data_IF_469434749726
#
_entry.id   IF_469434749726
#
_cell.length_a   1.000
_cell.length_b   1.000
_cell.length_c   1.000
_cell.angle_alpha   90.00
_cell.angle_beta   90.00
_cell.angle_gamma   90.00
#
_symmetry.space_group_name_H-M   'P 1'
#
loop_
_entity.id
_entity.type
_entity.pdbx_description
1 polymer ?
#
# COMPACT_ATOMS: atom_id res chain seq x y z
N UNK A 1 -49.58 -1.20 -6.50
CA UNK A 1 -48.18 -0.87 -6.06
C UNK A 1 -48.31 -1.23 -4.66
N UNK A 2 -49.38 -1.61 -3.80
CA UNK A 2 -49.60 -2.02 -2.58
C UNK A 2 -49.24 -3.83 -2.29
N UNK A 3 -49.75 -4.84 -3.04
CA UNK A 3 -49.31 -6.32 -2.95
C UNK A 3 -48.21 -6.77 -2.95
N UNK A 4 -47.04 -5.69 -3.58
CA UNK A 4 -45.88 -5.95 -3.84
C UNK A 4 -45.05 -6.17 -2.58
N UNK A 5 -45.19 -5.31 -1.92
CA UNK A 5 -44.58 -5.06 -0.61
C UNK A 5 -44.96 -5.92 0.95
N UNK A 6 -46.01 -6.78 0.27
CA UNK A 6 -47.04 -7.66 1.56
C UNK A 6 -46.33 -8.88 1.01
N UNK A 7 -45.56 -9.66 0.02
CA UNK A 7 -45.10 -10.56 -0.75
C UNK A 7 -43.66 -10.62 -0.11
N UNK A 8 -43.32 -8.92 -0.45
CA UNK A 8 -41.56 -9.37 0.09
C UNK A 8 -41.15 -9.02 1.84
N UNK A 9 -42.53 -8.81 2.34
CA UNK A 9 -42.16 -9.00 4.06
C UNK A 9 -42.28 -10.30 4.57
N UNK A 10 -43.19 -11.30 3.99
CA UNK A 10 -43.55 -12.35 3.95
C UNK A 10 -42.68 -13.21 3.68
N UNK A 11 -41.80 -13.11 2.36
CA UNK A 11 -40.76 -13.85 2.06
C UNK A 11 -39.44 -13.72 2.71
N UNK A 12 -39.12 -12.31 3.67
CA UNK A 12 -37.98 -11.64 4.69
C UNK A 12 -38.49 -12.98 5.79
N UNK A 13 -39.26 -12.65 6.20
CA UNK A 13 -40.03 -13.40 7.23
C UNK A 13 -39.89 -14.90 7.48
N UNK A 14 -39.96 -16.08 5.87
CA UNK A 14 -40.01 -16.79 5.65
C UNK A 14 -37.92 -17.07 5.94
N UNK A 15 -37.75 -15.70 4.87
CA UNK A 15 -36.07 -16.10 5.22
C UNK A 15 -35.90 -16.42 6.40
N UNK A 16 -36.12 -15.29 7.33
CA UNK A 16 -35.54 -15.32 8.64
C UNK A 16 -35.83 -16.38 9.84
N UNK A 17 -37.03 -16.75 8.91
CA UNK A 17 -37.09 -18.38 10.08
C UNK A 17 -36.91 -19.28 10.04
N UNK A 18 -36.34 -19.75 8.65
CA UNK A 18 -35.81 -21.08 7.82
C UNK A 18 -33.98 -20.76 7.65
N UNK A 19 -33.61 -19.84 7.12
CA UNK A 19 -32.57 -19.83 7.01
C UNK A 19 -31.89 -19.18 7.85
N UNK A 20 -31.95 -17.62 8.62
CA UNK A 20 -31.27 -16.85 9.05
C UNK A 20 -31.47 -17.42 10.36
N UNK A 21 -32.60 -18.08 11.18
CA UNK A 21 -32.60 -18.43 12.31
C UNK A 21 -31.81 -19.86 12.61
N UNK A 22 -31.78 -20.65 11.07
CA UNK A 22 -30.65 -22.18 11.39
C UNK A 22 -29.32 -21.85 11.06
N UNK A 23 -29.00 -20.69 10.37
CA UNK A 23 -27.55 -19.54 10.21
C UNK A 23 -27.25 -19.85 11.78
N UNK A 24 -28.05 -18.93 12.26
CA UNK A 24 -27.88 -18.34 13.98
C UNK A 24 -28.28 -19.66 15.14
N UNK A 25 -28.67 -20.52 14.80
CA UNK A 25 -28.81 -20.97 15.61
C UNK A 25 -27.50 -22.15 15.91
N UNK A 26 -27.16 -22.10 14.75
CA UNK A 26 -25.80 -22.62 15.56
C UNK A 26 -24.60 -21.79 15.41
N UNK A 27 -24.51 -20.58 15.51
CA UNK A 27 -24.38 -19.42 15.94
C UNK A 27 -25.13 -18.88 17.14
N UNK A 28 -24.99 -19.41 18.89
CA UNK A 28 -25.08 -18.53 19.69
C UNK A 28 -24.35 -17.16 19.48
N UNK A 29 -25.13 -16.20 19.43
CA UNK A 29 -24.59 -15.02 19.43
C UNK A 29 -22.76 -14.89 20.15
N UNK A 30 -22.92 -14.92 21.47
CA UNK A 30 -21.65 -15.44 22.49
C UNK A 30 -20.35 -16.83 21.70
N UNK A 31 -20.95 -17.40 21.17
CA UNK A 31 -20.42 -18.43 20.59
C UNK A 31 -19.48 -18.17 18.96
N UNK A 32 -20.32 -17.47 18.39
CA UNK A 32 -19.36 -16.75 17.58
C UNK A 32 -18.72 -15.39 17.36
N UNK A 33 -19.18 -15.03 18.53
CA UNK A 33 -18.10 -13.80 19.00
C UNK A 33 -16.95 -14.84 19.65
N UNK A 34 -16.56 -15.59 20.18
CA UNK A 34 -15.47 -16.62 21.01
C UNK A 34 -15.04 -17.13 19.97
N UNK A 35 -15.38 -17.51 18.54
CA UNK A 35 -15.12 -18.12 17.79
C UNK A 35 -14.41 -17.47 16.94
N UNK A 36 -14.88 -16.18 16.84
CA UNK A 36 -14.22 -15.01 15.71
C UNK A 36 -12.91 -14.45 16.36
N UNK A 37 -13.15 -14.39 17.97
CA UNK A 37 -11.79 -13.92 18.67
C UNK A 37 -11.00 -15.19 18.71
N UNK A 38 -11.50 -16.19 18.82
CA UNK A 38 -10.62 -17.54 18.83
C UNK A 38 -10.13 -17.57 17.51
N UNK A 39 -10.43 -16.99 16.54
CA UNK A 39 -10.06 -17.54 14.92
C UNK A 39 -9.08 -16.49 14.66
N UNK A 40 -9.56 -14.86 15.21
CA UNK A 40 -8.92 -13.96 15.01
C UNK A 40 -7.01 -13.75 16.05
N UNK A 41 -7.28 -14.53 17.23
CA UNK A 41 -6.25 -14.97 18.14
C UNK A 41 -5.31 -15.78 17.29
N UNK A 42 -5.84 -17.01 16.97
CA UNK A 42 -4.73 -18.26 16.07
C UNK A 42 -4.45 -17.39 15.09
N UNK A 43 -5.31 -16.67 14.16
CA UNK A 43 -4.66 -15.93 12.97
C UNK A 43 -3.17 -15.46 14.07
N UNK A 44 -3.09 -14.20 14.20
CA UNK A 44 -2.32 -13.54 15.43
C UNK A 44 -1.02 -14.36 15.80
N UNK A 45 -1.72 -15.18 16.17
CA UNK A 45 -0.37 -16.52 16.54
C UNK A 45 0.60 -16.99 15.36
N UNK A 46 -0.38 -17.66 13.99
CA UNK A 46 0.52 -18.03 13.57
C UNK A 46 1.14 -17.01 12.44
N UNK A 47 0.64 -15.29 12.34
CA UNK A 47 1.58 -14.49 12.46
C UNK A 47 3.08 -14.03 12.82
N UNK A 48 2.56 -14.20 14.29
CA UNK A 48 3.93 -14.40 15.06
C UNK A 48 4.40 -15.34 14.85
N UNK A 49 4.75 -16.61 15.08
CA UNK A 49 5.42 -17.40 14.25
C UNK A 49 6.01 -17.19 13.05
N UNK A 50 5.19 -16.70 11.90
CA UNK A 50 5.72 -16.70 10.18
C UNK A 50 6.80 -15.56 10.95
N UNK A 51 7.17 -14.07 11.59
CA UNK A 51 8.00 -13.42 12.15
C UNK A 51 9.07 -13.93 12.95
N UNK A 52 8.48 -14.53 13.83
CA UNK A 52 9.44 -15.61 14.34
C UNK A 52 10.33 -16.39 13.46
N UNK A 53 9.83 -17.37 12.30
CA UNK A 53 10.80 -18.41 11.90
C UNK A 53 11.47 -18.11 10.25
N UNK A 54 10.60 -16.76 9.92
CA UNK A 54 11.39 -16.09 8.29
C UNK A 54 11.94 -14.62 8.83
N UNK A 55 13.27 -14.86 8.59
CA UNK A 55 14.22 -13.78 8.80
C UNK A 55 13.36 -12.62 7.62
N UNK A 56 13.52 -12.84 6.69
CA UNK A 56 13.20 -12.02 5.22
C UNK A 56 12.02 -11.39 5.82
N UNK A 57 10.99 -12.55 6.07
CA UNK A 57 9.29 -11.76 6.12
C UNK A 57 9.65 -10.81 7.64
N UNK A 58 10.20 -11.02 8.28
CA UNK A 58 10.43 -10.23 9.72
C UNK A 58 11.20 -8.92 9.25
N UNK A 59 11.70 -8.74 8.37
CA UNK A 59 13.01 -7.69 8.11
C UNK A 59 12.11 -6.76 7.39
N UNK A 60 11.24 -7.01 6.10
CA UNK A 60 10.17 -6.67 4.82
C UNK A 60 9.27 -5.99 6.00
N UNK A 61 8.65 -6.48 7.04
CA UNK A 61 7.29 -6.34 7.41
C UNK A 61 7.40 -4.86 8.67
N UNK A 62 8.89 -5.24 9.46
CA UNK A 62 9.43 -4.07 10.05
C UNK A 62 9.61 -2.70 9.45
N UNK A 63 10.08 -3.14 8.37
CA UNK A 63 10.53 -2.09 7.01
C UNK A 63 9.00 -1.11 6.60
N UNK A 64 8.26 -1.72 6.41
CA UNK A 64 7.00 -1.10 6.02
C UNK A 64 6.35 -0.78 6.95
N UNK A 65 6.82 -1.26 8.24
CA UNK A 65 5.71 -0.68 9.52
C UNK A 65 6.65 0.72 10.07
N UNK A 66 7.94 1.17 9.65
CA UNK A 66 8.57 2.05 9.62
C UNK A 66 8.47 3.06 8.51
N UNK A 67 8.38 2.24 7.34
CA UNK A 67 8.05 3.51 6.20
C UNK A 67 6.71 3.96 6.46
N UNK A 68 5.18 3.25 6.79
CA UNK A 68 4.26 3.81 7.39
C UNK A 68 4.03 4.87 8.61
N UNK A 69 4.71 4.58 9.72
CA UNK A 69 4.85 5.67 10.73
C UNK A 69 5.93 6.92 10.25
N UNK A 70 6.43 6.78 9.39
CA UNK A 70 7.44 7.98 8.96
C UNK A 70 6.57 8.66 8.01
N UNK A 71 5.59 8.20 6.67
CA UNK A 71 4.88 8.91 6.41
C UNK A 71 3.35 9.67 7.20
N UNK A 72 3.00 8.72 8.27
CA UNK A 72 2.00 9.54 8.85
C UNK A 72 2.82 10.54 10.01
N UNK A 73 3.79 10.64 10.40
CA UNK A 73 4.58 11.38 11.26
C UNK A 73 4.96 12.78 10.20
N UNK A 74 5.08 13.09 9.37
CA UNK A 74 5.18 13.60 8.21
C UNK A 74 4.53 14.17 7.52
N UNK A 75 3.41 13.68 7.03
CA UNK A 75 1.22 13.86 6.81
C UNK A 75 0.81 14.46 8.26
N UNK A 76 1.07 14.18 9.69
CA UNK A 76 1.02 15.05 10.87
C UNK A 76 1.67 16.30 10.87
N UNK A 77 2.98 16.64 10.47
CA UNK A 77 3.82 17.74 10.91
C UNK A 77 2.99 18.61 9.04
N UNK A 78 3.03 18.23 8.39
CA UNK A 78 2.48 19.26 7.06
C UNK A 78 1.15 19.77 7.69
N UNK A 79 -0.40 18.92 7.91
CA UNK A 79 -1.00 19.42 8.90
C UNK A 79 -1.19 20.23 9.41
N UNK A 80 -0.28 20.30 10.34
CA UNK A 80 0.17 20.99 11.76
C UNK A 80 0.64 22.71 10.80
N UNK A 81 1.75 22.27 10.22
CA UNK A 81 2.25 23.84 9.59
C UNK A 81 1.01 24.25 8.18
N UNK A 82 0.37 23.76 7.63
CA UNK A 82 -0.98 24.33 6.63
C UNK A 82 -1.75 25.33 7.75
N UNK A 83 -1.90 24.04 8.97
CA UNK A 83 -3.10 24.73 9.75
C UNK A 83 -2.89 25.86 10.48
N UNK A 84 -1.68 26.35 10.74
CA UNK A 84 -1.35 27.28 11.52
C UNK A 84 -1.46 28.67 10.81
N UNK A 85 -2.67 29.18 12.04
CA UNK A 85 -3.65 30.27 11.19
C UNK A 85 -2.23 31.87 10.83
N UNK A 86 -0.94 31.82 11.29
CA UNK A 86 -0.20 32.55 10.68
C UNK A 86 0.93 32.16 9.97
N UNK A 87 0.53 31.69 8.93
CA UNK A 87 0.94 31.17 7.86
C UNK A 87 0.59 31.64 6.29
N UNK A 88 1.59 32.01 4.99
CA UNK A 88 1.17 32.41 4.04
C UNK A 88 -0.27 30.88 3.50
N UNK A 89 -0.86 31.15 2.67
CA UNK A 89 -1.54 30.39 1.83
C UNK A 89 -0.24 29.35 1.88
N UNK A 90 -0.67 27.92 1.78
CA UNK A 90 0.16 27.21 1.79
C UNK A 90 0.22 26.29 0.05
N UNK A 91 1.60 25.47 -0.23
CA UNK A 91 2.15 25.95 -1.45
C UNK A 91 1.23 24.56 -2.05
N UNK A 92 1.06 24.41 -3.36
CA UNK A 92 0.70 23.33 -3.79
C UNK A 92 1.48 22.37 -3.81
N UNK A 93 2.62 22.10 -3.57
CA UNK A 93 3.67 21.01 -3.14
C UNK A 93 3.48 20.96 -1.59
N UNK A 94 3.39 21.21 -0.90
CA UNK A 94 2.40 21.19 0.44
C UNK A 94 1.32 20.35 0.79
N UNK A 95 0.44 20.60 -0.03
CA UNK A 95 -0.89 20.17 -0.26
C UNK A 95 -0.90 18.71 -1.28
N UNK A 96 -0.38 18.63 -2.15
CA UNK A 96 -0.03 17.59 -2.64
C UNK A 96 0.62 17.10 -1.77
N UNK A 97 2.20 16.91 -1.43
CA UNK A 97 2.37 15.77 -0.28
C UNK A 97 2.04 15.65 0.80
N UNK A 98 1.06 16.49 1.59
CA UNK A 98 -0.14 16.16 2.57
C UNK A 98 -1.07 14.82 2.20
N UNK A 99 -2.11 15.39 0.95
CA UNK A 99 -2.87 14.09 0.48
C UNK A 99 -2.28 12.89 -0.04
N UNK A 100 -0.76 13.12 -0.71
CA UNK A 100 -0.30 11.68 -1.13
C UNK A 100 0.41 10.91 0.01
N UNK A 101 1.21 11.67 1.07
CA UNK A 101 1.69 11.49 2.22
C UNK A 101 0.51 10.49 2.96
N UNK A 102 -0.61 11.05 3.22
CA UNK A 102 -1.88 10.59 4.51
C UNK A 102 -2.32 9.49 3.78
N UNK A 103 -2.38 9.80 2.39
CA UNK A 103 -3.11 8.57 1.27
C UNK A 103 -2.41 7.13 1.59
N UNK A 104 -1.25 7.24 0.91
CA UNK A 104 0.12 5.86 1.67
C UNK A 104 0.41 6.05 2.94
N UNK A 105 -0.15 6.51 3.84
CA UNK A 105 0.30 5.75 5.50
C UNK A 105 -1.16 5.16 5.63
N UNK A 106 -2.01 5.98 5.45
CA UNK A 106 -3.12 5.28 5.59
C UNK A 106 -3.42 3.75 4.73
N UNK A 107 -3.07 3.80 3.40
CA UNK A 107 -3.33 2.43 2.42
C UNK A 107 -2.08 1.58 3.35
N UNK A 108 -0.91 1.81 3.48
CA UNK A 108 0.00 1.11 3.99
C UNK A 108 -0.38 0.54 5.34
N UNK A 109 -0.71 0.92 6.15
CA UNK A 109 -1.18 0.54 7.22
C UNK A 109 -2.34 -0.68 6.89
N UNK A 110 -3.51 -0.13 6.07
CA UNK A 110 -4.31 -1.28 5.94
C UNK A 110 -3.80 -2.41 5.11
N UNK A 111 -2.90 -2.26 4.57
CA UNK A 111 -1.86 -3.54 3.59
C UNK A 111 -1.50 -4.22 4.93
N UNK A 112 -0.72 -3.81 6.11
CA UNK A 112 0.13 -4.25 6.83
C UNK A 112 -1.21 -4.94 7.90
N UNK A 113 -2.34 -4.44 8.31
CA UNK A 113 -2.89 -4.95 8.91
C UNK A 113 -4.07 -6.51 8.37
N UNK A 114 -4.05 -6.32 6.99
CA UNK A 114 -4.90 -7.11 5.82
C UNK A 114 -3.47 -8.29 5.88
N UNK A 115 -2.51 -8.25 5.74
CA UNK A 115 -1.35 -9.33 5.86
C UNK A 115 -1.38 -9.96 7.29
N UNK A 116 -1.16 -9.47 8.56
CA UNK A 116 -1.71 -9.98 9.57
C UNK A 116 -2.46 -10.55 9.61
N UNK A 117 -3.69 -10.36 9.42
CA UNK A 117 -5.25 -11.12 9.37
C UNK A 117 -4.93 -11.96 8.20
N UNK A 118 -4.38 -12.38 7.25
CA UNK A 118 -4.20 -13.31 6.79
C UNK A 118 -4.56 -13.02 5.01
N UNK A 119 -5.52 -11.53 4.91
CA UNK A 119 -5.94 -11.30 3.92
C UNK A 119 -5.19 -11.17 2.84
N UNK A 120 -4.29 -12.08 1.88
CA UNK A 120 -2.58 -11.38 1.54
C UNK A 120 -3.70 -11.32 -0.25
N UNK A 121 -4.84 -12.02 -0.68
CA UNK A 121 -5.19 -11.21 -2.03
C UNK A 121 -5.64 -10.03 -1.99
N UNK A 122 -6.39 -9.28 -1.05
CA UNK A 122 -6.82 -8.10 -0.82
C UNK A 122 -5.54 -7.32 -0.46
N UNK A 123 -4.62 -7.38 0.14
CA UNK A 123 -3.79 -6.68 0.52
C UNK A 123 -2.68 -6.55 -0.69
N UNK A 124 -2.45 -7.15 -1.68
CA UNK A 124 -2.22 -7.21 -2.86
C UNK A 124 -3.15 -6.83 -3.82
N UNK A 125 -4.10 -6.56 -3.49
CA UNK A 125 -5.61 -5.76 -4.36
C UNK A 125 -5.20 -3.97 -4.14
N UNK A 126 -4.77 -4.22 -2.82
CA UNK A 126 -4.66 -2.32 -1.87
C UNK A 126 -3.10 -2.15 -3.06
N UNK A 127 -2.25 -2.56 -2.89
CA UNK A 127 -0.52 -2.54 -2.98
C UNK A 127 -0.87 -2.30 -4.84
N UNK A 128 -1.81 -2.88 -5.33
CA UNK A 128 -1.58 -2.30 -6.81
C UNK A 128 -2.00 -0.19 -7.14
N UNK A 129 -2.51 0.15 -6.44
CA UNK A 129 -3.35 1.42 -6.24
C UNK A 129 -2.04 2.08 -5.31
N UNK A 130 -1.55 1.52 -4.29
CA UNK A 130 -0.61 2.47 -3.64
C UNK A 130 0.85 2.41 -4.04
N UNK A 131 1.20 1.70 -5.27
CA UNK A 131 2.30 1.98 -6.19
C UNK A 131 1.64 3.07 -7.49
N UNK A 132 0.67 2.53 -8.12
CA UNK A 132 0.06 3.61 -8.85
C UNK A 132 0.37 5.29 -8.12
N UNK A 133 -0.51 5.33 -6.72
CA UNK A 133 -0.39 6.61 -6.08
C UNK A 133 1.52 7.23 -5.44
N UNK A 134 2.46 5.77 -5.28
CA UNK A 134 3.63 6.31 -5.28
C UNK A 134 4.34 6.97 -6.60
N UNK A 135 3.94 5.91 -8.02
CA UNK A 135 4.16 6.65 -9.09
C UNK A 135 3.69 8.04 -9.80
N UNK A 136 2.64 8.22 -9.04
CA UNK A 136 1.74 9.96 -9.35
C UNK A 136 2.67 10.62 -8.54
N UNK A 137 3.09 10.61 -7.29
CA UNK A 137 4.01 11.35 -6.57
C UNK A 137 5.19 11.65 -6.79
N UNK A 138 5.55 10.49 -7.32
CA UNK A 138 7.21 10.93 -7.89
C UNK A 138 7.09 11.64 -9.34
N UNK A 139 6.25 11.68 -10.26
CA UNK A 139 5.75 12.35 -11.15
C UNK A 139 5.51 14.06 -10.93
N UNK A 140 4.39 13.90 -9.49
CA UNK A 140 4.33 15.74 -8.72
C UNK A 140 5.96 16.39 -8.51
N UNK A 141 6.54 15.53 -7.96
CA UNK A 141 7.73 16.52 -7.02
C UNK A 141 8.30 16.86 -8.47
N UNK A 142 9.10 15.51 -9.68
CA UNK A 142 9.82 16.15 -10.85
C UNK A 142 8.74 17.37 -11.68
N UNK A 143 7.44 17.78 -11.58
CA UNK A 143 6.94 18.50 -12.55
C UNK A 143 5.69 19.13 -11.75
N UNK A 144 6.14 20.82 -11.63
CA UNK A 144 5.49 21.85 -11.23
C UNK A 144 4.04 22.01 -11.72
N UNK A 145 3.73 21.48 -12.60
CA UNK A 145 2.52 21.70 -13.74
C UNK A 145 1.72 20.78 -13.27
N UNK A 146 2.05 19.09 -13.24
CA UNK A 146 1.51 18.42 -12.96
C UNK A 146 0.98 18.56 -11.30
N UNK A 147 1.91 18.70 -11.16
CA UNK A 147 1.33 19.01 -9.32
C UNK A 147 0.14 20.14 -9.04
N UNK A 148 0.56 21.05 -9.90
CA UNK A 148 -0.83 22.31 -9.84
C UNK A 148 -1.80 21.68 -10.02
N UNK A 149 -1.97 20.73 -11.28
CA UNK A 149 -3.04 20.48 -12.25
C UNK A 149 -3.70 19.50 -10.87
N UNK A 150 -2.94 18.33 -10.18
CA UNK A 150 -3.40 17.27 -9.33
C UNK A 150 -4.19 18.72 -8.02
N UNK A 151 -3.63 19.52 -7.46
CA UNK A 151 -4.24 19.99 -6.64
C UNK A 151 -5.31 20.89 -6.68
N UNK A 152 -5.36 21.34 -8.09
CA UNK A 152 -6.72 22.36 -8.06
C UNK A 152 -7.70 21.32 -8.78
N UNK A 153 -7.63 19.76 -9.61
CA UNK A 153 -8.82 18.70 -9.88
C UNK A 153 -9.38 18.89 -7.98
N UNK A 154 -9.88 18.74 -7.66
CA UNK A 154 -11.21 18.91 -6.87
C UNK A 154 -12.10 18.17 -7.05
N UNK A 155 -12.74 18.54 -8.05
CA UNK A 155 -14.33 17.78 -8.08
C UNK A 155 -13.98 16.48 -9.08
N UNK A 156 -14.52 15.18 -8.45
CA UNK A 156 -14.53 14.07 -8.98
C UNK A 156 -14.24 13.67 -10.45
N UNK A 157 -15.08 15.04 -11.56
CA UNK A 157 -14.51 15.04 -12.56
C UNK A 157 -13.05 15.30 -13.39
N UNK A 158 -12.27 16.59 -12.56
CA UNK A 158 -11.57 16.85 -12.81
C UNK A 158 -10.52 15.81 -12.48
N UNK A 159 -10.67 14.99 -11.33
CA UNK A 159 -9.70 14.37 -10.79
C UNK A 159 -9.83 12.92 -11.96
N UNK A 160 -10.95 12.54 -12.39
CA UNK A 160 -11.07 11.88 -13.29
C UNK A 160 -10.40 12.12 -14.75
N UNK A 161 -10.34 13.28 -15.50
CA UNK A 161 -9.51 13.62 -16.24
C UNK A 161 -8.08 14.06 -16.09
N UNK A 162 -7.32 14.57 -14.86
CA UNK A 162 -6.22 14.03 -14.56
C UNK A 162 -5.45 12.76 -14.92
N UNK A 163 -6.12 11.91 -14.01
CA UNK A 163 -6.02 10.63 -13.75
C UNK A 163 -5.87 9.88 -15.53
N UNK A 164 -6.97 10.11 -16.53
CA UNK A 164 -7.14 9.79 -17.93
C UNK A 164 -5.82 10.50 -18.40
N UNK A 165 -5.40 11.54 -17.97
CA UNK A 165 -4.42 12.72 -18.72
C UNK A 165 -3.14 12.15 -18.69
N UNK A 166 -3.09 11.61 -17.32
CA UNK A 166 -1.40 12.07 -16.87
C UNK A 166 -0.90 10.38 -16.42
N UNK A 167 -2.15 9.71 -16.08
CA UNK A 167 -1.58 8.34 -15.69
C UNK A 167 -1.95 7.42 -16.09
N UNK A 168 -2.90 7.17 -16.46
CA UNK A 168 -3.46 5.93 -17.29
C UNK A 168 -2.52 5.23 -18.42
N UNK A 169 -2.66 4.37 -18.77
CA UNK A 169 -2.44 3.51 -19.92
C UNK A 169 -0.63 3.51 -19.42
N UNK A 170 -0.16 3.05 -17.77
CA UNK A 170 1.11 3.07 -17.69
C UNK A 170 2.05 4.44 -17.33
N UNK A 171 1.54 5.09 -17.98
CA UNK A 171 2.19 6.98 -18.56
C UNK A 171 2.52 7.35 -17.24
N UNK A 172 2.72 6.91 -16.17
CA UNK A 172 2.84 7.48 -14.93
C UNK A 172 4.49 6.66 -14.59
N UNK A 173 4.40 5.42 -14.70
CA UNK A 173 5.05 4.24 -14.75
C UNK A 173 6.26 4.29 -15.25
N UNK A 174 5.84 4.66 -16.75
CA UNK A 174 7.26 5.03 -17.86
C UNK A 174 7.63 6.25 -17.52
N UNK A 175 7.11 7.42 -17.27
CA UNK A 175 7.81 8.78 -17.13
C UNK A 175 8.81 8.51 -15.62
N UNK A 176 8.75 7.58 -14.48
CA UNK A 176 9.07 7.20 -13.52
C UNK A 176 10.24 6.51 -13.56
N UNK A 177 10.30 5.38 -14.68
CA UNK A 177 11.29 4.46 -15.20
C UNK A 177 12.00 4.88 -15.82
N UNK A 178 12.11 6.64 -16.45
CA UNK A 178 12.82 7.13 -17.07
C UNK A 178 13.52 7.92 -16.51
N UNK A 179 12.48 8.79 -15.53
CA UNK A 179 13.55 9.20 -14.08
C UNK A 179 14.39 8.42 -13.89
N UNK A 180 13.71 7.48 -13.20
CA UNK A 180 15.18 6.65 -12.35
C UNK A 180 16.73 5.74 -12.98
N UNK A 181 16.00 5.56 -14.10
CA UNK A 181 17.28 4.93 -15.48
C UNK A 181 17.87 6.11 -15.63
N UNK A 182 17.70 7.66 -15.45
CA UNK A 182 18.56 9.27 -15.91
C UNK A 182 18.95 9.76 -14.74
N UNK A 183 18.21 8.92 -13.16
CA UNK A 183 19.02 9.15 -12.01
C UNK A 183 20.33 8.01 -11.71
N UNK A 184 19.98 6.81 -12.14
CA UNK A 184 21.36 5.71 -12.07
C UNK A 184 22.57 5.94 -13.22
N UNK A 185 21.85 6.31 -14.14
CA UNK A 185 22.79 6.83 -14.88
C UNK A 185 22.99 5.36 -16.00
N UNK A 186 21.58 4.85 -16.12
CA UNK A 186 21.60 3.40 -17.41
C UNK A 186 20.62 3.97 -18.29
N UNK A 187 20.89 3.25 -19.29
CA UNK A 187 19.77 2.88 -20.69
C UNK A 187 18.81 2.44 -20.09
N UNK A 188 17.76 3.50 -20.59
CA UNK A 188 16.29 3.43 -20.17
C UNK A 188 15.75 1.59 -20.27
N UNK A 189 14.96 1.11 -19.48
CA UNK A 189 13.67 0.13 -19.24
C UNK A 189 13.78 -0.67 -18.47
N UNK A 190 14.36 -1.23 -18.49
CA UNK A 190 14.43 -2.62 -17.78
C UNK A 190 13.97 -2.91 -16.12
N UNK A 191 14.91 -1.99 -15.21
CA UNK A 191 15.08 -2.49 -14.55
C UNK A 191 13.89 -1.91 -13.61
N UNK A 192 13.03 -0.91 -13.60
CA UNK A 192 12.01 -1.03 -13.00
C UNK A 192 10.73 -1.78 -13.47
N UNK A 193 10.50 -2.13 -15.02
CA UNK A 193 10.15 -2.92 -15.33
C UNK A 193 9.82 -4.06 -14.54
N UNK A 194 10.98 -4.74 -14.75
CA UNK A 194 11.27 -6.66 -13.95
C UNK A 194 11.01 -6.22 -12.52
N UNK A 195 11.33 -5.18 -11.12
CA UNK A 195 11.04 -5.18 -9.92
C UNK A 195 9.76 -5.30 -9.86
N UNK A 196 9.08 -4.90 -11.12
CA UNK A 196 7.40 -4.80 -10.65
C UNK A 196 6.65 -5.94 -11.28
N UNK A 197 7.06 -6.34 -12.00
CA UNK A 197 6.42 -8.03 -12.63
C UNK A 197 5.46 -8.52 -11.96
N UNK A 198 6.28 -9.17 -10.67
CA UNK A 198 5.66 -10.22 -10.10
C UNK A 198 4.30 -9.16 -9.03
N UNK A 199 4.65 -8.27 -8.53
CA UNK A 199 3.55 -7.37 -8.29
C UNK A 199 2.16 -7.02 -9.24
N UNK A 200 2.70 -6.84 -10.70
CA UNK A 200 1.83 -6.25 -11.56
C UNK A 200 1.05 -7.84 -11.69
N UNK A 201 1.81 -8.95 -11.97
CA UNK A 201 1.42 -10.51 -12.67
C UNK A 201 0.06 -10.89 -11.75
N UNK A 202 0.88 -10.57 -10.28
CA UNK A 202 -0.27 -10.99 -8.62
C UNK A 202 -1.68 -9.94 -8.93
N UNK A 203 -1.19 -8.14 -9.03
CA UNK A 203 -2.41 -7.50 -9.32
C UNK A 203 -3.16 -7.61 -10.34
N UNK A 204 -2.72 -8.53 -11.76
CA UNK A 204 -3.54 -8.08 -12.75
C UNK A 204 -4.54 -9.37 -13.21
N UNK A 205 -4.12 -10.76 -12.41
CA UNK A 205 -4.31 -12.53 -13.32
C UNK A 205 -4.94 -12.34 -11.25
N UNK A 206 -4.92 -12.32 -10.36
CA UNK A 206 -5.72 -12.53 -9.15
C UNK A 206 -6.58 -11.22 -8.81
N UNK A 207 -6.67 -10.02 -9.86
CA UNK A 207 -8.02 -9.22 -8.82
C UNK A 207 -9.12 -9.17 -9.62
N UNK A 208 -9.04 -9.43 -11.44
CA UNK A 208 -9.95 -9.65 -11.71
C UNK A 208 -10.31 -11.07 -11.52
N UNK A 209 -11.91 -10.20 -11.83
CA UNK A 209 -13.00 -11.93 -11.48
C UNK A 209 -12.93 -12.46 -12.80
N UNK A 210 -11.71 -13.21 -13.05
CA UNK A 210 -11.48 -14.22 -13.80
C UNK A 210 -11.22 -15.74 -13.50
N UNK A 211 -11.69 -17.01 -14.15
CA UNK A 211 -11.08 -17.96 -13.68
C UNK A 211 -10.19 -18.58 -13.05
N UNK A 212 -8.65 -17.30 -13.32
CA UNK A 212 -7.85 -17.68 -12.92
C UNK A 212 -7.43 -16.85 -11.74
N UNK A 213 -8.24 -15.91 -11.27
CA UNK A 213 -8.58 -15.23 -9.86
C UNK A 213 -9.38 -16.30 -9.10
N UNK A 214 -10.49 -16.55 -9.66
CA UNK A 214 -11.31 -17.66 -8.46
C UNK A 214 -10.53 -19.26 -8.19
N UNK A 215 -9.50 -19.80 -9.32
CA UNK A 215 -8.83 -20.72 -9.15
C UNK A 215 -8.06 -20.29 -8.05
N UNK A 216 -7.31 -19.45 -8.02
CA UNK A 216 -6.01 -18.80 -7.19
C UNK A 216 -6.36 -18.94 -6.30
N UNK A 217 -7.92 -18.27 -5.52
CA UNK A 217 -8.28 -17.89 -4.23
C UNK A 217 -8.75 -19.31 -3.16
N UNK A 218 -9.06 -20.51 -4.44
CA UNK A 218 -9.80 -21.50 -4.10
C UNK A 218 -8.56 -22.51 -3.81
N UNK A 219 -7.30 -22.93 -4.64
CA UNK A 219 -6.55 -23.53 -4.69
C UNK A 219 -5.22 -22.81 -3.66
N UNK A 220 -5.16 -21.62 -3.54
CA UNK A 220 -3.56 -20.63 -3.13
C UNK A 220 -2.62 -20.84 -3.40
N UNK A 221 -1.38 -20.44 -2.69
CA UNK A 221 0.01 -20.66 -3.34
C UNK A 221 0.35 -21.90 -3.00
N UNK A 222 0.84 -22.69 -3.95
CA UNK A 222 1.31 -23.88 -3.81
C UNK A 222 2.79 -24.53 -3.10
N UNK A 223 2.99 -23.38 -2.42
CA UNK A 223 4.22 -23.45 -1.47
C UNK A 223 3.37 -22.94 0.23
N UNK A 224 2.57 -22.82 -0.01
CA UNK A 224 2.17 -22.25 1.65
C UNK A 224 1.51 -22.87 2.32
N UNK A 225 2.01 -23.17 3.82
CA UNK A 225 1.30 -24.50 4.34
C UNK A 225 -0.19 -23.86 4.85
N UNK A 226 -1.16 -24.04 4.65
CA UNK A 226 -2.88 -23.87 5.11
C UNK A 226 -2.93 -24.55 6.81
N UNK A 227 -2.23 -25.04 7.08
CA UNK A 227 -2.28 -26.23 7.96
C UNK A 227 -3.46 -26.89 8.33
N UNK A 228 -4.48 -25.60 8.85
CA UNK A 228 -6.06 -26.58 9.47
C UNK A 228 -7.11 -25.63 8.78
N UNK A 229 -7.11 -24.82 7.56
CA UNK A 229 -7.57 -23.60 6.89
C UNK A 229 -7.72 -24.14 5.32
N UNK A 230 -7.98 -23.92 4.62
CA UNK A 230 -8.48 -23.71 3.26
C UNK A 230 -8.06 -22.40 2.67
N UNK A 231 -7.55 -22.01 1.43
CA UNK A 231 -7.09 -21.02 0.89
C UNK A 231 -7.85 -19.54 0.81
N UNK A 232 -9.08 -20.16 0.83
CA UNK A 232 -10.55 -19.13 0.91
C UNK A 232 -11.08 -18.59 1.84
N UNK A 233 -9.50 -18.93 2.90
CA UNK A 233 -10.10 -18.52 4.22
C UNK A 233 -8.98 -17.93 4.77
N UNK A 234 -9.21 -16.77 4.96
CA UNK A 234 -7.80 -16.01 5.49
C UNK A 234 -6.76 -16.84 6.77
N UNK A 235 -5.24 -16.72 5.81
CA UNK A 235 -4.26 -17.09 6.95
C UNK A 235 -3.75 -16.49 6.72
N UNK A 236 -2.61 -16.10 7.39
CA UNK A 236 -0.68 -15.47 7.34
C UNK A 236 0.30 -16.56 6.82
N UNK A 237 0.79 -16.14 5.57
CA UNK A 237 1.66 -17.07 4.71
C UNK A 237 2.49 -16.03 4.48
N UNK A 238 3.61 -16.94 4.32
CA UNK A 238 5.34 -16.11 4.21
C UNK A 238 5.24 -15.63 2.40
N UNK A 239 4.43 -15.55 1.53
CA UNK A 239 4.25 -15.83 0.35
C UNK A 239 3.68 -13.85 0.79
N UNK A 240 3.16 -13.44 1.51
CA UNK A 240 2.97 -11.99 1.40
C UNK A 240 4.04 -11.23 1.66
N UNK A 241 5.64 -12.02 2.12
CA UNK A 241 6.69 -11.29 1.91
C UNK A 241 6.64 -9.90 0.72
N UNK A 242 6.03 -11.03 -0.16
CA UNK A 242 6.34 -9.78 -1.95
C UNK A 242 5.50 -8.56 -1.35
N UNK A 243 4.60 -8.75 -0.79
CA UNK A 243 3.63 -7.40 -0.98
C UNK A 243 4.72 -6.54 -0.08
N UNK A 244 5.22 -6.61 1.08
CA UNK A 244 5.75 -5.29 1.42
C UNK A 244 7.42 -5.47 1.13
N UNK A 245 8.25 -6.43 0.29
CA UNK A 245 8.98 -6.43 -0.83
C UNK A 245 8.71 -5.06 -1.97
N UNK A 246 7.64 -5.36 -2.71
CA UNK A 246 7.28 -4.63 -3.88
C UNK A 246 6.95 -2.92 -3.05
N UNK A 247 6.17 -2.95 -2.32
CA UNK A 247 6.14 -1.63 -1.78
C UNK A 247 7.66 -1.02 -1.10
N UNK A 248 8.49 -1.51 -0.65
CA UNK A 248 9.23 -1.17 -0.13
C UNK A 248 10.65 -0.55 -1.36
N UNK A 249 10.31 -1.52 -2.29
CA UNK A 249 10.73 -0.89 -4.03
C UNK A 249 10.84 0.41 -4.24
N UNK A 250 9.04 0.05 -4.02
CA UNK A 250 8.51 1.70 -4.32
C UNK A 250 9.12 3.36 -3.83
N UNK A 251 8.77 2.02 -2.43
CA UNK A 251 9.16 3.85 -1.63
C UNK A 251 10.69 4.15 -1.45
N UNK A 252 12.02 3.26 -1.94
CA UNK A 252 13.21 3.41 -2.56
C UNK A 252 13.52 4.23 -3.71
N UNK A 253 12.04 3.90 -4.69
CA UNK A 253 12.29 4.76 -5.99
C UNK A 253 11.83 5.96 -5.50
N UNK A 254 10.80 6.34 -4.57
CA UNK A 254 10.37 7.46 -4.20
C UNK A 254 11.55 8.96 -3.26
N UNK A 255 12.42 7.15 -2.66
CA UNK A 255 13.55 8.01 -2.12
C UNK A 255 14.26 9.06 -3.02
N UNK A 256 14.83 8.65 -4.13
CA UNK A 256 15.41 9.17 -5.52
C UNK A 256 14.44 10.41 -5.56
N UNK A 257 13.52 10.44 -5.66
CA UNK A 257 12.66 11.91 -6.10
C UNK A 257 12.51 12.39 -4.72
N UNK A 258 11.93 12.21 -3.50
CA UNK A 258 12.26 13.15 -2.41
C UNK A 258 13.42 14.18 -2.23
N UNK A 259 14.88 13.12 -2.36
CA UNK A 259 16.01 13.89 -1.99
C UNK A 259 16.37 14.38 -0.84
N UNK A 260 16.53 15.51 -0.84
CA UNK A 260 16.38 16.58 0.30
C UNK A 260 15.27 16.55 1.21
N UNK A 261 14.17 16.55 0.82
CA UNK A 261 12.64 17.07 1.74
C UNK A 261 12.83 15.88 2.85
N UNK A 262 11.82 16.20 3.80
CA UNK A 262 10.86 17.51 3.28
C UNK A 262 11.45 19.31 3.36
N UNK A 263 12.98 19.05 4.18
CA UNK A 263 13.87 20.28 4.64
C UNK A 263 14.53 21.10 3.31
N UNK A 264 14.57 20.14 2.19
CA UNK A 264 15.44 20.75 1.09
C UNK A 264 14.96 20.75 -0.20
N UNK A 265 15.07 21.38 -1.47
CA UNK A 265 14.70 21.53 -2.65
C UNK A 265 14.58 19.73 -3.14
N UNK A 266 13.56 19.51 -3.91
CA UNK A 266 14.17 18.33 -4.79
C UNK A 266 13.03 18.30 -5.70
N UNK A 267 13.51 17.81 -6.98
CA UNK A 267 13.06 18.26 -8.10
C UNK A 267 12.68 19.60 -8.70
N UNK A 268 10.94 19.60 -8.45
CA UNK A 268 10.53 20.93 -8.62
C UNK A 268 10.11 21.38 -7.75
N UNK A 269 9.64 20.65 -6.52
CA UNK A 269 9.40 21.14 -5.00
C UNK A 269 10.14 21.80 -4.51
N UNK A 270 9.94 22.82 -3.37
CA UNK A 270 10.17 23.51 -2.68
C UNK A 270 10.46 22.67 -1.02
N UNK A 271 11.11 23.21 -0.27
CA UNK A 271 10.99 22.35 0.75
C UNK A 271 9.57 22.53 1.47
N UNK A 272 8.81 21.09 1.82
CA UNK A 272 7.35 21.37 2.38
C UNK A 272 7.44 21.52 3.31
N UNK A 273 8.45 21.55 4.32
CA UNK A 273 8.66 21.61 5.94
C UNK A 273 9.25 23.28 6.23
N UNK A 274 8.37 24.40 6.20
CA UNK A 274 9.00 25.71 6.19
C UNK A 274 9.39 26.39 7.62
N UNK A 275 8.50 26.07 8.65
CA UNK A 275 8.30 26.30 9.59
C UNK A 275 9.53 25.97 11.10
N UNK A 276 10.30 27.16 11.36
CA UNK A 276 11.63 26.45 12.35
C UNK A 276 10.88 25.30 13.39
N UNK A 277 9.84 25.65 13.61
CA UNK A 277 9.68 24.78 14.45
C UNK A 277 9.55 23.31 14.29
N UNK A 278 9.20 23.29 13.00
CA UNK A 278 9.31 21.66 11.88
C UNK A 278 10.53 21.19 11.73
N UNK A 279 10.81 22.53 11.25
CA UNK A 279 12.12 21.94 10.37
C UNK A 279 13.00 21.91 11.87
N UNK A 280 13.39 22.23 13.20
CA UNK A 280 14.28 21.92 14.23
C UNK A 280 13.66 20.49 15.23
N UNK A 281 12.52 19.86 14.49
CA UNK A 281 11.71 18.69 15.26
C UNK A 281 13.09 17.80 15.17
N UNK A 282 13.68 17.11 16.45
CA UNK A 282 13.95 16.03 16.36
C UNK A 282 13.54 14.98 15.73
N UNK A 283 12.15 14.48 15.81
CA UNK A 283 11.96 13.05 16.25
C UNK A 283 11.53 12.71 14.29
N UNK A 284 11.01 14.21 13.66
CA UNK A 284 10.99 14.31 12.12
C UNK A 284 12.62 14.08 11.64
N UNK A 285 13.53 14.71 12.28
CA UNK A 285 14.80 14.40 11.79
C UNK A 285 15.53 12.70 11.90
N UNK A 286 14.94 12.63 13.06
CA UNK A 286 15.13 11.00 13.54
C UNK A 286 14.83 9.80 12.38
N UNK A 287 13.17 10.15 12.09
CA UNK A 287 12.76 9.04 11.67
C UNK A 287 13.33 9.48 10.60
N UNK A 288 13.45 10.38 9.31
CA UNK A 288 14.09 10.55 8.04
C UNK A 288 15.52 10.24 7.78
N UNK A 289 16.36 10.01 9.29
CA UNK A 289 17.56 9.26 9.06
C UNK A 289 17.73 7.52 8.93
N UNK A 290 16.47 7.23 10.29
CA UNK A 290 16.33 6.17 10.06
C UNK A 290 15.64 5.23 8.61
N UNK A 291 14.44 5.95 7.96
CA UNK A 291 13.83 6.15 6.95
C UNK A 291 15.12 5.70 6.01
N UNK A 292 16.13 6.39 6.08
CA UNK A 292 17.07 6.15 4.80
C UNK A 292 18.33 5.13 5.05
N UNK A 293 18.58 4.81 6.64
CA UNK A 293 19.16 3.80 6.92
C UNK A 293 18.73 2.49 6.86
N UNK A 294 17.46 2.40 6.79
CA UNK A 294 16.39 1.45 6.67
C UNK A 294 16.86 0.41 5.19
N UNK A 295 16.92 1.98 4.13
CA UNK A 295 17.07 1.84 2.31
C UNK A 295 18.59 1.16 2.37
N UNK A 296 19.19 1.73 2.86
CA UNK A 296 21.14 1.74 2.71
C UNK A 296 21.22 -0.31 3.01
N UNK A 297 20.65 -0.45 4.32
CA UNK A 297 20.30 -1.72 5.14
C UNK A 297 19.94 -2.71 4.02
N UNK A 298 19.19 -2.25 3.42
CA UNK A 298 17.82 -3.22 2.70
C UNK A 298 18.94 -3.78 1.47
N UNK A 299 19.38 -2.51 0.85
CA UNK A 299 20.21 -2.75 -0.21
C UNK A 299 21.28 -3.27 -0.16
N UNK A 300 22.20 -3.25 1.32
CA UNK A 300 23.70 -3.79 1.32
C UNK A 300 23.66 -5.26 1.70
N UNK A 301 22.21 -5.84 1.86
CA UNK A 301 22.11 -6.80 2.23
C UNK A 301 20.92 -7.81 1.09
N UNK A 302 20.92 -7.23 -0.04
CA UNK A 302 20.03 -7.79 -1.23
C UNK A 302 18.76 -7.87 -0.87
N UNK A 303 17.94 -7.70 0.23
CA UNK A 303 16.95 -8.11 0.38
C UNK A 303 15.23 -7.38 -0.38
N UNK A 304 15.44 -6.49 -0.89
CA UNK A 304 14.67 -6.06 -2.16
C UNK A 304 14.72 -6.48 -3.34
N UNK A 305 16.39 -7.30 -3.83
CA UNK A 305 16.15 -7.88 -5.15
C UNK A 305 16.63 -9.34 -4.55
N UNK A 306 15.42 -10.37 -4.50
CA UNK A 306 15.32 -11.63 -4.51
C UNK A 306 16.22 -12.28 -6.02
N UNK A 307 17.21 -12.54 -6.31
CA UNK A 307 17.62 -12.96 -7.71
C UNK A 307 16.90 -13.73 -7.34
N UNK A 308 16.40 -14.34 -8.71
CA UNK A 308 15.60 -15.59 -9.25
C UNK A 308 16.84 -16.36 -9.49
N UNK A 309 16.95 -17.16 -8.83
CA UNK A 309 18.33 -18.36 -9.01
C UNK A 309 18.36 -19.02 -10.27
N UNK A 310 17.35 -18.75 -11.07
CA UNK A 310 17.40 -19.00 -12.75
C UNK A 310 18.55 -17.74 -13.78
N UNK A 311 18.22 -16.76 -12.84
CA UNK A 311 19.02 -15.60 -14.12
C UNK A 311 20.24 -15.11 -14.10
N UNK A 312 20.72 -15.83 -13.06
CA UNK A 312 22.30 -15.49 -12.85
C UNK A 312 23.23 -16.92 -13.55
N UNK A 313 23.00 -16.78 -15.14
CA UNK A 313 24.18 -17.52 -15.95
C UNK A 313 25.62 -16.80 -15.86
N UNK A 314 26.63 -17.26 -15.28
CA UNK A 314 27.90 -16.95 -15.30
C UNK A 314 28.36 -17.46 -16.83
#
# INVERSE_FOLDING_TARGET
MAEKTADEDELRKEFDATILETFLKDRNSEMSEQLEQKGFLKRRAKFRRLIEKDTDFYIVYHCANMAATWMSLLSGSLFLEISDEGTEDPLDEQVAALAFFSRLANDLWAIIELVELGFDLQARALTRAYLEHVDVLICCIQDRELTREFVHAREPEEANAFWHKHISKNRAKAKVSKYIAGVLGLDAVTMVDVLREDAEFAGSALLHPTVMAGLATVFGDPNADYEDSYPIFPCPIPASAGVFRTILVHLFWLSFATGGQPHAWSGTWRPIIRTRVLRDNLELQRLSSLHTRMFQFLLDNEILMTPDDSDIKV
#
